data_IF_320976027407
#
_entry.id   IF_320976027407
#
_cell.length_a   1.000
_cell.length_b   1.000
_cell.length_c   1.000
_cell.angle_alpha   90.00
_cell.angle_beta   90.00
_cell.angle_gamma   90.00
#
_symmetry.space_group_name_H-M   'P 1'
#
loop_
_entity.id
_entity.type
_entity.pdbx_description
1 polymer ?
#
# COMPACT_ATOMS: atom_id res chain seq x y z
N UNK A 1 23.44 14.87 -15.39
CA UNK A 1 23.55 12.98 -15.13
C UNK A 1 24.08 12.94 -14.26
N UNK A 2 23.86 11.53 -13.63
CA UNK A 2 24.45 11.22 -12.59
C UNK A 2 25.88 10.55 -12.85
N UNK A 3 26.54 9.94 -11.97
CA UNK A 3 27.65 9.32 -12.31
C UNK A 3 26.79 7.94 -12.19
N UNK A 4 25.67 7.46 -11.44
CA UNK A 4 25.04 5.66 -11.96
C UNK A 4 24.39 5.93 -13.44
N UNK A 5 23.74 7.36 -13.23
CA UNK A 5 23.06 7.41 -14.54
C UNK A 5 24.36 6.79 -16.14
N UNK A 6 25.08 7.52 -15.97
CA UNK A 6 26.27 7.35 -17.22
C UNK A 6 27.02 6.22 -16.92
N UNK A 7 26.88 5.34 -16.03
CA UNK A 7 27.63 4.30 -15.84
C UNK A 7 26.68 3.56 -16.36
N UNK A 8 25.26 3.07 -16.35
CA UNK A 8 24.49 2.54 -16.76
C UNK A 8 24.15 2.43 -17.97
N UNK A 9 24.10 3.68 -18.63
CA UNK A 9 24.13 4.22 -20.21
C UNK A 9 25.57 3.69 -21.03
N UNK A 10 26.75 3.69 -20.51
CA UNK A 10 27.75 3.19 -20.88
C UNK A 10 28.16 1.24 -20.77
N UNK A 11 27.10 0.87 -20.05
CA UNK A 11 27.14 -0.40 -19.93
C UNK A 11 25.72 -1.35 -21.21
N UNK A 12 24.81 -0.42 -21.38
CA UNK A 12 23.40 -0.96 -21.99
C UNK A 12 24.18 -1.88 -23.32
N UNK A 13 23.19 -2.52 -23.95
CA UNK A 13 23.76 -2.98 -25.03
C UNK A 13 23.58 -2.18 -26.44
N UNK A 14 24.69 -2.61 -27.17
CA UNK A 14 24.64 -1.57 -28.07
C UNK A 14 23.13 -1.35 -29.40
N UNK A 15 23.13 -2.39 -29.53
CA UNK A 15 21.43 -2.73 -30.18
C UNK A 15 20.14 -2.30 -28.89
N UNK A 16 19.84 -1.03 -29.10
CA UNK A 16 19.02 0.14 -28.41
C UNK A 16 18.01 0.80 -28.95
N UNK A 17 16.70 0.99 -28.71
CA UNK A 17 16.01 2.12 -29.24
C UNK A 17 15.43 3.37 -28.01
N UNK A 18 15.63 4.48 -28.24
CA UNK A 18 15.30 5.40 -27.35
C UNK A 18 13.71 5.75 -27.80
N UNK A 19 12.77 5.96 -26.96
CA UNK A 19 11.41 5.97 -27.24
C UNK A 19 11.00 7.69 -27.12
N UNK A 20 9.89 8.19 -28.22
CA UNK A 20 9.76 9.48 -27.47
C UNK A 20 9.59 9.81 -25.99
N UNK A 21 9.27 8.91 -25.31
CA UNK A 21 8.60 9.29 -24.13
C UNK A 21 10.17 9.03 -23.20
N UNK A 22 11.44 8.51 -23.38
CA UNK A 22 12.62 9.53 -23.22
C UNK A 22 13.29 7.57 -22.35
N UNK A 23 12.29 6.91 -22.42
CA UNK A 23 12.77 5.38 -22.56
C UNK A 23 13.93 4.67 -23.07
N UNK A 24 14.69 4.06 -22.93
CA UNK A 24 15.41 3.37 -23.71
C UNK A 24 15.58 1.88 -23.27
N UNK A 25 14.87 1.41 -24.73
CA UNK A 25 14.22 -0.21 -24.59
C UNK A 25 16.00 -0.96 -25.23
N UNK A 26 16.05 -1.96 -24.73
CA UNK A 26 16.97 -3.03 -24.97
C UNK A 26 16.59 -4.45 -24.61
N UNK A 27 17.38 -5.51 -25.15
CA UNK A 27 17.21 -7.08 -24.45
C UNK A 27 17.68 -7.25 -23.23
N UNK A 28 16.33 -6.92 -22.14
CA UNK A 28 16.71 -7.32 -20.76
C UNK A 28 17.51 -7.98 -20.61
N UNK A 29 18.78 -8.49 -19.66
CA UNK A 29 19.92 -9.23 -19.27
C UNK A 29 18.63 -10.07 -18.13
N UNK A 30 18.08 -9.28 -17.42
CA UNK A 30 17.74 -9.98 -16.01
C UNK A 30 16.42 -11.64 -16.08
N UNK A 31 16.13 -11.14 -17.37
CA UNK A 31 14.65 -12.76 -17.37
C UNK A 31 15.43 -13.48 -17.20
N UNK A 32 16.56 -14.78 -17.59
CA UNK A 32 17.15 -15.64 -17.14
C UNK A 32 17.19 -16.19 -15.88
N UNK A 33 17.46 -14.91 -15.31
CA UNK A 33 18.03 -15.04 -13.99
C UNK A 33 16.52 -14.62 -12.46
N UNK A 34 15.26 -14.39 -13.51
CA UNK A 34 13.92 -14.78 -12.89
C UNK A 34 13.01 -15.65 -13.36
N UNK A 35 13.31 -16.81 -13.65
CA UNK A 35 12.69 -17.48 -14.17
C UNK A 35 11.96 -17.78 -15.75
N UNK A 36 12.36 -16.44 -16.86
CA UNK A 36 11.93 -16.32 -17.74
C UNK A 36 12.97 -16.55 -18.88
N UNK A 37 12.63 -16.91 -19.97
CA UNK A 37 13.74 -17.41 -21.24
C UNK A 37 14.18 -15.58 -21.67
N UNK A 38 15.22 -16.31 -22.12
CA UNK A 38 16.14 -14.83 -22.99
C UNK A 38 15.20 -13.65 -23.56
N UNK A 39 15.34 -12.18 -23.24
CA UNK A 39 14.51 -11.53 -23.94
C UNK A 39 14.98 -10.90 -25.36
N UNK A 40 14.80 -11.38 -26.26
CA UNK A 40 14.42 -11.25 -27.49
C UNK A 40 13.75 -9.89 -28.36
N UNK A 41 13.07 -9.04 -27.28
CA UNK A 41 11.73 -7.99 -27.89
C UNK A 41 12.31 -6.69 -27.69
N UNK A 42 13.21 -7.26 -26.77
CA UNK A 42 13.85 -5.60 -26.01
C UNK A 42 12.76 -4.71 -25.21
N UNK A 43 12.33 -5.78 -24.15
CA UNK A 43 11.54 -5.34 -23.13
C UNK A 43 12.04 -4.64 -22.05
N UNK A 44 13.44 -5.02 -21.85
CA UNK A 44 14.28 -3.76 -20.35
C UNK A 44 14.09 -2.48 -21.02
N UNK A 45 13.68 -1.70 -20.18
CA UNK A 45 13.88 -0.34 -20.51
C UNK A 45 14.21 0.30 -19.03
N UNK A 46 15.20 1.69 -19.97
CA UNK A 46 15.35 2.66 -18.87
C UNK A 46 15.74 4.26 -18.95
N UNK A 47 15.18 4.59 -17.95
CA UNK A 47 14.71 6.29 -17.90
C UNK A 47 15.63 7.01 -16.98
N UNK A 48 15.85 7.58 -17.74
CA UNK A 48 16.70 9.21 -16.66
C UNK A 48 16.08 10.23 -16.53
N UNK A 49 15.58 10.85 -15.52
CA UNK A 49 14.81 12.10 -15.49
C UNK A 49 15.80 12.67 -14.26
N UNK A 50 16.81 13.86 -14.66
CA UNK A 50 17.47 14.77 -13.85
C UNK A 50 18.56 13.74 -13.62
N UNK A 51 18.57 13.39 -12.46
CA UNK A 51 19.85 12.69 -11.75
C UNK A 51 19.39 11.06 -11.34
N UNK A 52 17.92 10.82 -11.14
CA UNK A 52 17.63 9.89 -10.91
C UNK A 52 16.97 8.74 -12.36
N UNK A 53 17.46 7.41 -12.12
CA UNK A 53 17.36 6.51 -13.28
C UNK A 53 16.46 4.92 -12.44
N UNK A 54 15.81 5.09 -13.12
CA UNK A 54 14.75 3.72 -12.99
C UNK A 54 14.86 2.42 -14.54
N UNK A 55 15.06 1.70 -13.77
CA UNK A 55 15.12 0.43 -14.86
C UNK A 55 13.82 -0.10 -14.52
N UNK A 56 13.04 -0.90 -15.83
CA UNK A 56 11.63 -1.80 -15.64
C UNK A 56 11.71 -3.08 -16.62
N UNK A 57 12.11 -4.38 -16.32
CA UNK A 57 11.46 -5.40 -17.53
C UNK A 57 10.20 -5.27 -17.63
N UNK A 58 9.22 -5.41 -18.73
CA UNK A 58 7.90 -5.93 -18.80
C UNK A 58 8.06 -7.09 -19.16
N UNK A 59 8.73 -7.92 -18.94
CA UNK A 59 8.87 -9.53 -19.00
C UNK A 59 8.61 -10.01 -18.17
N UNK A 60 9.82 -10.30 -17.28
CA UNK A 60 9.72 -11.03 -15.75
C UNK A 60 9.75 -9.71 -15.12
N UNK A 61 8.55 -8.45 -14.90
CA UNK A 61 8.69 -7.77 -13.94
C UNK A 61 9.75 -6.88 -12.77
N UNK A 62 10.93 -7.28 -13.36
CA UNK A 62 12.42 -7.21 -12.62
C UNK A 62 12.28 -5.32 -12.75
N UNK A 63 12.00 -4.77 -11.26
CA UNK A 63 12.41 -3.16 -11.23
C UNK A 63 13.86 -2.94 -10.17
N UNK A 64 14.60 -1.82 -10.93
CA UNK A 64 15.93 -1.67 -10.33
C UNK A 64 15.98 0.09 -9.98
N UNK A 65 16.38 0.90 -9.33
CA UNK A 65 16.23 2.52 -9.77
C UNK A 65 17.23 2.87 -8.40
N UNK A 66 17.50 4.48 -8.69
CA UNK A 66 18.62 4.70 -7.81
C UNK A 66 17.92 6.40 -7.96
N UNK A 67 18.36 6.95 -6.81
CA UNK A 67 18.20 8.70 -6.67
C UNK A 67 19.51 9.07 -6.01
N UNK A 68 19.64 10.54 -6.19
CA UNK A 68 20.63 11.41 -5.63
C UNK A 68 20.42 10.72 -3.53
N UNK A 69 21.30 11.26 -2.46
CA UNK A 69 21.35 10.60 -1.57
C UNK A 69 21.19 9.32 -1.10
N UNK A 70 20.89 8.51 -1.99
CA UNK A 70 20.78 6.99 -1.40
C UNK A 70 21.68 5.91 -2.09
N UNK A 71 22.30 5.26 -1.59
CA UNK A 71 23.42 4.21 -1.72
C UNK A 71 22.76 2.99 -2.82
N UNK A 72 23.68 2.12 -3.39
CA UNK A 72 23.45 1.65 -4.55
C UNK A 72 22.70 0.47 -3.31
N UNK A 73 21.41 -0.31 -4.54
CA UNK A 73 20.72 -1.27 -4.03
C UNK A 73 21.23 -2.11 -4.75
N UNK A 74 20.91 -3.54 -3.76
CA UNK A 74 21.33 -4.47 -4.22
C UNK A 74 20.72 -4.99 -5.76
N UNK A 75 19.30 -4.72 -5.88
CA UNK A 75 18.78 -5.04 -6.83
C UNK A 75 19.58 -4.20 -8.19
N UNK A 76 19.91 -2.88 -8.05
CA UNK A 76 20.78 -2.41 -8.98
C UNK A 76 22.03 -3.37 -9.49
N UNK A 77 23.29 -3.33 -8.07
CA UNK A 77 23.94 -4.05 -8.15
C UNK A 77 23.99 -5.19 -9.03
N UNK A 78 22.84 -6.01 -9.39
CA UNK A 78 22.90 -7.22 -9.94
C UNK A 78 22.44 -6.79 -11.21
N UNK A 79 21.73 -5.78 -11.39
CA UNK A 79 21.14 -5.31 -12.70
C UNK A 79 22.65 -4.93 -13.70
N UNK A 80 23.83 -4.31 -13.01
CA UNK A 80 24.67 -3.92 -13.71
C UNK A 80 25.92 -5.01 -13.92
N UNK A 81 25.50 -6.03 -13.00
CA UNK A 81 26.36 -7.36 -12.78
C UNK A 81 25.81 -7.96 -14.59
N UNK A 82 24.06 -8.03 -14.46
CA UNK A 82 23.77 -8.69 -15.76
C UNK A 82 23.93 -7.69 -17.02
N UNK A 83 23.96 -6.83 -16.78
CA UNK A 83 24.72 -5.57 -18.10
C UNK A 83 26.46 -5.81 -18.18
N UNK A 84 27.08 -7.37 -17.96
CA UNK A 84 28.38 -7.39 -17.80
C UNK A 84 29.26 -6.15 -17.38
N UNK A 85 28.78 -5.39 -16.84
CA UNK A 85 29.53 -4.04 -15.58
C UNK A 85 30.59 -5.04 -14.86
N UNK A 86 32.02 -4.82 -15.40
CA UNK A 86 33.06 -5.29 -14.22
C UNK A 86 32.70 -4.61 -12.78
N UNK A 87 33.09 -5.77 -11.73
CA UNK A 87 32.92 -5.61 -10.66
C UNK A 87 33.92 -4.58 -9.96
N UNK A 88 34.90 -4.33 -10.34
CA UNK A 88 35.66 -3.17 -9.74
C UNK A 88 35.29 -1.70 -10.13
N UNK A 89 34.55 -1.62 -11.19
CA UNK A 89 33.41 -0.56 -11.50
C UNK A 89 32.14 -0.45 -10.29
N UNK A 90 31.50 -1.41 -10.61
CA UNK A 90 30.17 -1.61 -9.67
C UNK A 90 30.50 -1.12 -8.44
N UNK A 91 31.96 -1.80 -7.87
CA UNK A 91 32.76 -1.18 -6.36
C UNK A 91 32.77 -0.05 -6.50
N UNK A 92 33.63 0.51 -7.87
CA UNK A 92 33.90 1.84 -7.32
C UNK A 92 32.73 2.83 -7.70
N UNK A 93 31.94 2.58 -8.22
CA UNK A 93 30.54 3.50 -8.59
C UNK A 93 30.07 3.55 -6.79
N UNK A 94 29.71 2.66 -6.17
CA UNK A 94 29.10 2.01 -5.19
C UNK A 94 29.88 3.13 -3.90
N UNK A 95 31.26 3.12 -3.69
CA UNK A 95 31.67 3.98 -3.24
C UNK A 95 31.99 5.56 -3.39
N UNK A 96 32.19 5.86 -4.71
CA UNK A 96 31.96 7.37 -4.96
C UNK A 96 30.24 7.95 -4.67
N UNK A 97 29.08 6.69 -4.91
CA UNK A 97 28.06 6.88 -4.22
C UNK A 97 27.87 7.59 -2.65
N UNK A 98 28.68 6.60 -2.17
CA UNK A 98 28.67 6.44 -0.61
C UNK A 98 29.48 8.13 0.11
N UNK A 99 30.24 8.49 -0.75
CA UNK A 99 31.16 10.01 -0.57
C UNK A 99 30.14 10.75 -0.47
N UNK A 100 29.71 10.54 -1.71
CA UNK A 100 28.98 12.09 -2.25
C UNK A 100 27.41 11.97 -1.23
N UNK A 101 27.19 11.12 -0.67
CA UNK A 101 25.81 10.77 0.15
C UNK A 101 26.35 11.74 1.33
N UNK A 102 27.89 11.30 1.87
CA UNK A 102 28.22 11.88 2.83
C UNK A 102 27.67 13.60 3.49
N UNK A 103 27.96 13.91 2.28
CA UNK A 103 27.09 15.39 2.31
C UNK A 103 26.22 16.11 1.69
N UNK A 104 25.44 15.08 1.07
CA UNK A 104 24.05 14.72 0.66
C UNK A 104 22.86 14.80 1.68
N UNK A 105 22.46 16.38 2.43
CA UNK A 105 20.99 16.16 3.05
C UNK A 105 19.79 15.50 2.48
N UNK A 106 19.57 14.43 2.43
CA UNK A 106 17.83 13.60 1.85
C UNK A 106 17.07 15.01 2.53
N UNK A 107 16.48 15.30 1.47
CA UNK A 107 15.36 16.06 2.46
C UNK A 107 13.79 14.95 2.41
N UNK A 108 14.42 14.46 3.69
CA UNK A 108 13.36 14.02 4.40
C UNK A 108 11.92 14.26 3.65
N UNK A 109 11.05 13.32 3.03
CA UNK A 109 9.62 14.15 2.78
C UNK A 109 9.10 14.48 4.16
N UNK A 110 8.48 15.27 4.70
CA UNK A 110 7.77 15.32 5.79
C UNK A 110 6.26 14.76 5.66
N UNK A 111 6.46 13.71 5.87
CA UNK A 111 5.16 12.90 6.18
C UNK A 111 4.09 13.77 7.02
N UNK A 112 2.84 14.25 7.09
CA UNK A 112 1.94 14.94 7.89
C UNK A 112 1.48 14.12 8.24
N UNK A 113 1.23 14.27 9.81
CA UNK A 113 -0.06 12.84 10.34
C UNK A 113 -1.45 13.65 9.89
N UNK A 114 -2.04 12.56 9.28
CA UNK A 114 -3.37 13.11 8.96
C UNK A 114 -4.44 13.66 9.92
N UNK A 115 -4.95 14.42 9.52
CA UNK A 115 -5.80 14.88 9.75
C UNK A 115 -7.05 14.52 9.22
N UNK A 116 -8.65 13.79 10.38
CA UNK A 116 -9.69 13.57 9.74
C UNK A 116 -11.28 14.29 9.91
N UNK A 117 -11.89 14.60 9.15
CA UNK A 117 -13.05 15.30 9.38
C UNK A 117 -14.24 14.73 9.83
N UNK A 118 -15.05 14.99 10.52
CA UNK A 118 -16.65 14.03 10.92
C UNK A 118 -17.51 13.70 9.85
N UNK A 119 -17.64 12.70 9.52
CA UNK A 119 -18.55 11.83 8.67
C UNK A 119 -19.92 11.18 8.95
N UNK A 120 -21.10 11.95 8.08
CA UNK A 120 -22.20 11.49 8.84
C UNK A 120 -22.46 9.67 8.20
N UNK A 121 -22.88 9.11 9.13
CA UNK A 121 -23.10 7.83 9.00
C UNK A 121 -24.51 8.07 7.40
N UNK A 122 -24.51 6.74 6.68
CA UNK A 122 -25.49 6.46 6.28
C UNK A 122 -27.41 7.11 6.35
N UNK A 123 -28.18 7.88 5.62
CA UNK A 123 -29.61 8.68 5.72
C UNK A 123 -30.19 6.95 6.53
N UNK A 124 -30.63 7.58 7.86
CA UNK A 124 -31.61 7.00 8.49
C UNK A 124 -30.77 5.34 9.59
N UNK A 125 -29.70 5.49 9.35
CA UNK A 125 -28.36 4.78 10.56
C UNK A 125 -29.00 4.47 11.88
N UNK A 126 -29.52 3.23 12.13
CA UNK A 126 -29.59 3.15 13.40
C UNK A 126 -28.25 2.07 13.97
N UNK A 127 -27.99 2.35 15.01
CA UNK A 127 -27.05 1.06 16.08
C UNK A 127 -27.60 -0.10 16.47
N UNK A 128 -27.26 -1.04 15.83
CA UNK A 128 -27.85 -2.74 15.70
C UNK A 128 -28.25 -2.75 17.56
N UNK A 129 -27.43 -2.71 18.40
CA UNK A 129 -27.77 -2.83 19.57
C UNK A 129 -29.36 -2.01 20.29
N UNK A 130 -29.69 -0.81 19.25
CA UNK A 130 -30.82 -0.13 19.90
C UNK A 130 -32.03 -0.27 19.04
N UNK A 131 -31.63 -1.40 18.24
CA UNK A 131 -33.17 -1.63 17.15
C UNK A 131 -34.38 -2.36 18.12
N UNK A 132 -35.42 -1.41 18.01
CA UNK A 132 -36.44 -2.21 18.81
C UNK A 132 -37.72 -2.67 17.95
N UNK A 133 -37.31 -2.55 16.78
CA UNK A 133 -37.86 -3.00 15.43
C UNK A 133 -37.43 -3.84 14.69
N UNK A 134 -37.68 -5.01 14.23
CA UNK A 134 -37.06 -6.44 13.15
C UNK A 134 -37.94 -5.85 12.10
N UNK A 135 -37.53 -6.08 11.27
CA UNK A 135 -37.86 -6.36 9.67
C UNK A 135 -37.23 -7.37 9.24
N UNK A 136 -37.39 -7.71 8.18
CA UNK A 136 -37.04 -9.07 7.60
C UNK A 136 -35.69 -8.66 7.09
N UNK A 137 -35.08 -7.53 6.71
CA UNK A 137 -33.87 -6.86 6.14
C UNK A 137 -33.33 -6.66 7.23
N UNK A 138 -33.52 -6.08 8.57
CA UNK A 138 -32.26 -6.27 10.28
C UNK A 138 -32.36 -7.34 10.27
N UNK A 139 -33.75 -8.33 10.46
CA UNK A 139 -33.12 -9.65 10.86
C UNK A 139 -32.20 -10.63 10.05
N UNK A 140 -31.97 -10.31 8.75
CA UNK A 140 -30.91 -10.97 7.83
C UNK A 140 -29.60 -10.56 7.76
N UNK A 141 -29.48 -9.00 8.44
CA UNK A 141 -28.15 -8.61 9.45
C UNK A 141 -28.13 -9.09 10.33
N UNK A 142 -28.60 -9.41 11.16
CA UNK A 142 -28.38 -10.47 12.61
C UNK A 142 -27.92 -12.06 12.14
N UNK A 143 -29.02 -12.21 11.38
CA UNK A 143 -28.73 -13.52 10.96
C UNK A 143 -27.06 -13.78 10.53
N UNK A 144 -26.88 -12.57 9.25
CA UNK A 144 -25.57 -12.38 8.61
C UNK A 144 -24.10 -11.98 9.89
N UNK A 145 -24.59 -11.54 10.60
CA UNK A 145 -23.85 -10.99 11.67
C UNK A 145 -23.41 -12.69 12.86
N UNK A 146 -24.42 -12.75 13.11
CA UNK A 146 -24.42 -14.78 14.05
C UNK A 146 -23.78 -15.60 13.20
N UNK A 147 -23.64 -15.89 12.33
CA UNK A 147 -23.30 -16.54 10.59
C UNK A 147 -21.84 -15.92 10.81
N UNK A 148 -21.27 -15.29 11.39
CA UNK A 148 -19.80 -14.96 10.99
C UNK A 148 -19.40 -14.09 12.42
N UNK A 149 -20.40 -14.79 13.69
CA UNK A 149 -19.34 -14.67 15.07
C UNK A 149 -18.88 -12.98 15.32
N UNK A 150 -19.97 -12.12 14.49
CA UNK A 150 -19.81 -10.71 14.76
C UNK A 150 -20.40 -10.38 16.15
N UNK A 151 -20.34 -9.75 17.25
CA UNK A 151 -20.82 -9.82 18.17
C UNK A 151 -21.02 -7.84 18.36
N UNK A 152 -21.98 -7.28 18.62
CA UNK A 152 -22.07 -6.19 19.26
C UNK A 152 -21.64 -5.17 20.41
N UNK A 153 -21.19 -6.35 21.05
CA UNK A 153 -19.96 -5.83 22.23
C UNK A 153 -18.14 -5.78 21.72
N UNK A 154 -18.04 -6.01 20.17
CA UNK A 154 -16.57 -5.62 19.99
C UNK A 154 -16.35 -4.57 19.24
N UNK A 155 -17.38 -3.90 18.69
CA UNK A 155 -17.74 -2.82 17.56
C UNK A 155 -19.10 -2.31 17.61
N UNK A 156 -18.96 -0.94 17.51
CA UNK A 156 -20.37 -0.33 16.85
C UNK A 156 -20.64 -1.29 15.38
N UNK A 157 -21.84 -1.14 15.26
CA UNK A 157 -22.39 -1.99 14.07
C UNK A 157 -23.74 -0.93 13.84
N UNK A 158 -24.07 -0.51 12.40
CA UNK A 158 -25.07 0.31 12.36
C UNK A 158 -26.01 -0.72 11.10
N UNK A 159 -27.68 -0.20 11.13
CA UNK A 159 -27.91 -0.90 9.90
C UNK A 159 -29.01 0.09 9.30
N UNK A 160 -29.59 0.74 8.00
CA UNK A 160 -29.78 1.05 7.74
C UNK A 160 -31.04 0.90 7.15
N UNK A 161 -32.74 1.04 6.72
CA UNK A 161 -33.38 1.07 6.11
C UNK A 161 -33.72 1.40 5.05
N UNK A 162 -33.03 2.62 4.68
CA UNK A 162 -32.91 3.19 3.13
C UNK A 162 -32.45 2.12 2.22
N UNK A 163 -32.99 2.70 1.11
CA UNK A 163 -33.04 1.91 -0.33
C UNK A 163 -31.37 2.27 -0.73
N UNK A 164 -30.76 0.52 -1.07
CA UNK A 164 -29.16 1.29 -1.23
C UNK A 164 -28.40 0.74 0.05
N UNK A 165 -28.84 0.34 1.15
CA UNK A 165 -28.09 0.10 2.80
C UNK A 165 -29.04 -1.20 3.41
N UNK A 166 -30.20 -1.23 3.59
CA UNK A 166 -31.04 -2.25 3.93
C UNK A 166 -31.00 -3.43 3.84
N UNK A 167 -29.51 -3.63 2.64
CA UNK A 167 -28.81 -5.62 3.08
C UNK A 167 -27.32 -4.86 2.83
N UNK A 168 -27.23 -4.12 4.04
CA UNK A 168 -25.46 -4.01 4.23
C UNK A 168 -25.54 -3.65 5.88
N UNK A 169 -24.15 -4.46 6.42
CA UNK A 169 -24.03 -4.54 7.64
C UNK A 169 -22.86 -2.97 7.45
N UNK A 170 -23.05 -1.99 8.37
CA UNK A 170 -22.36 -0.76 8.34
C UNK A 170 -21.55 -0.61 9.61
N UNK A 171 -20.00 -0.23 9.31
CA UNK A 171 -18.94 -0.75 10.07
C UNK A 171 -18.79 0.77 10.40
N UNK A 172 -18.65 1.73 11.48
CA UNK A 172 -17.86 2.55 11.77
C UNK A 172 -16.66 2.97 11.61
N UNK A 173 -15.96 4.01 11.05
CA UNK A 173 -14.64 4.27 11.08
C UNK A 173 -14.51 5.19 12.51
N UNK A 174 -14.02 5.15 13.44
CA UNK A 174 -13.59 6.13 14.59
C UNK A 174 -12.04 6.72 14.60
N UNK A 175 -12.21 7.62 15.00
CA UNK A 175 -11.17 8.52 15.11
C UNK A 175 -11.19 9.94 16.31
N UNK A 176 -10.40 9.94 17.71
CA UNK A 176 -10.52 10.57 18.67
C UNK A 176 -12.33 10.46 18.70
N UNK A 177 -12.66 9.32 19.76
CA UNK A 177 -14.27 9.62 19.40
C UNK A 177 -15.26 9.62 18.24
N UNK A 178 -14.76 10.33 17.43
CA UNK A 178 -15.31 10.82 16.08
C UNK A 178 -15.61 9.79 15.13
N UNK A 179 -17.10 9.28 14.52
CA UNK A 179 -17.17 9.22 13.16
C UNK A 179 -16.40 10.27 11.89
N UNK A 180 -15.05 9.33 11.41
CA UNK A 180 -15.11 10.44 10.01
C UNK A 180 -14.60 9.06 8.97
N UNK A 181 -15.44 8.38 9.35
CA UNK A 181 -15.90 7.47 8.30
C UNK A 181 -16.88 5.96 8.03
N UNK A 182 -17.11 5.33 7.47
CA UNK A 182 -17.72 3.94 7.62
C UNK A 182 -17.54 3.13 6.25
N UNK A 183 -17.71 1.56 6.24
CA UNK A 183 -17.66 0.61 5.17
C UNK A 183 -19.29 -0.27 5.43
N UNK A 184 -20.27 -0.06 4.24
CA UNK A 184 -21.30 -1.24 4.04
C UNK A 184 -21.02 -2.26 3.50
N UNK A 185 -20.82 -3.39 4.33
CA UNK A 185 -20.70 -4.96 3.38
C UNK A 185 -22.07 -5.07 3.72
N UNK A 186 -22.43 -5.75 1.93
CA UNK A 186 -23.43 -6.33 1.78
C UNK A 186 -23.62 -8.36 2.36
N UNK A 187 -24.47 -7.60 2.83
CA UNK A 187 -25.51 -9.64 2.90
C UNK A 187 -25.68 -10.52 1.84
N UNK A 188 -25.77 -9.71 1.20
CA UNK A 188 -25.94 -11.15 -0.48
C UNK A 188 -24.85 -11.77 -0.73
N UNK A 189 -24.72 -12.59 -1.35
CA UNK A 189 -23.17 -13.50 -1.64
C UNK A 189 -22.71 -12.44 -3.02
N UNK A 190 -23.82 -12.20 -3.98
CA UNK A 190 -23.42 -12.08 -5.42
C UNK A 190 -23.75 -10.46 -5.60
N UNK A 191 -23.70 -9.70 -4.59
CA UNK A 191 -24.39 -8.33 -5.00
C UNK A 191 -22.76 -7.49 -5.02
N UNK A 192 -23.11 -6.44 -6.05
CA UNK A 192 -21.69 -5.48 -6.31
C UNK A 192 -22.28 -4.00 -6.11
N UNK A 193 -21.40 -3.63 -5.64
CA UNK A 193 -20.05 -3.49 -4.94
C UNK A 193 -19.93 -4.27 -3.87
N UNK A 194 -19.39 -5.32 -3.38
CA UNK A 194 -19.10 -6.01 -1.99
C UNK A 194 -18.90 -5.20 -0.87
N UNK A 195 -18.62 -4.24 -0.83
CA UNK A 195 -18.41 -2.97 0.41
C UNK A 195 -18.62 -2.07 -0.65
N UNK A 196 -19.43 -0.63 0.15
CA UNK A 196 -19.36 0.76 0.17
C UNK A 196 -18.77 1.16 1.09
N UNK A 197 -17.77 1.96 0.75
CA UNK A 197 -17.09 2.76 1.91
C UNK A 197 -16.51 4.50 1.31
N UNK A 198 -17.12 5.17 2.72
CA UNK A 198 -16.57 6.06 3.00
C UNK A 198 -15.38 6.05 3.91
N UNK A 199 -14.00 6.57 3.22
CA UNK A 199 -12.57 6.82 3.75
C UNK A 199 -11.78 7.30 3.20
N UNK A 200 -11.39 8.43 4.23
CA UNK A 200 -10.53 9.71 4.67
C UNK A 200 -9.11 8.91 4.21
N UNK A 201 -8.11 9.79 3.11
CA UNK A 201 -6.92 9.24 2.99
C UNK A 201 -5.90 9.20 5.05
N UNK A 202 -5.21 7.93 4.56
CA UNK A 202 -4.26 7.80 5.45
C UNK A 202 -4.97 7.41 6.81
N UNK A 203 -6.45 6.74 7.01
CA UNK A 203 -7.12 5.97 7.78
C UNK A 203 -6.64 5.01 8.43
N UNK A 204 -6.46 4.37 9.34
CA UNK A 204 -6.55 2.94 9.61
C UNK A 204 -7.42 2.82 11.00
N UNK A 205 -8.85 1.83 10.74
CA UNK A 205 -8.99 0.92 11.40
C UNK A 205 -8.54 0.55 12.45
N UNK A 206 -9.58 0.79 13.51
CA UNK A 206 -8.93 -0.25 14.88
C UNK A 206 -8.01 -0.04 15.90
N UNK A 207 -7.36 1.55 15.20
CA UNK A 207 -6.10 2.42 16.37
C UNK A 207 -7.01 3.00 17.64
N UNK A 208 -7.71 3.18 17.59
CA UNK A 208 -8.88 3.90 19.18
C UNK A 208 -8.46 2.37 19.85
N UNK A 209 -9.22 1.41 19.68
CA UNK A 209 -9.05 0.43 20.21
C UNK A 209 -7.08 -0.85 20.67
N UNK A 210 -6.64 0.32 20.32
CA UNK A 210 -5.02 -0.59 20.56
C UNK A 210 -4.24 0.04 22.31
N UNK A 211 -4.92 -0.05 23.11
CA UNK A 211 -4.82 0.23 24.52
C UNK A 211 -3.62 0.05 25.06
N UNK A 212 -3.18 0.53 26.06
CA UNK A 212 -1.68 0.30 26.57
C UNK A 212 -1.39 -1.26 27.33
N UNK A 213 -2.22 -2.09 27.08
CA UNK A 213 -2.32 -3.44 27.64
C UNK A 213 -1.62 -4.06 26.41
N UNK A 214 -2.00 -3.67 25.37
CA UNK A 214 -1.24 -4.42 24.13
C UNK A 214 0.20 -4.39 24.21
N UNK A 215 0.62 -5.39 23.70
CA UNK A 215 2.41 -5.50 23.89
C UNK A 215 2.46 -4.84 22.21
N UNK A 216 1.38 -5.65 21.59
CA UNK A 216 1.64 -5.75 19.92
C UNK A 216 0.49 -5.37 19.17
N UNK A 217 0.47 -5.10 17.87
CA UNK A 217 -0.64 -4.82 17.32
C UNK A 217 -0.58 -5.75 15.98
N UNK A 218 -2.26 -6.14 15.55
CA UNK A 218 -1.98 -7.09 14.08
C UNK A 218 -2.34 -6.25 13.00
N UNK A 219 -1.84 -5.83 12.07
CA UNK A 219 -2.24 -5.58 10.96
C UNK A 219 -2.83 -5.88 9.62
N UNK A 220 -4.04 -5.97 9.32
CA UNK A 220 -4.84 -6.74 8.18
C UNK A 220 -5.14 -5.95 7.19
N UNK A 221 -5.63 -6.46 6.47
CA UNK A 221 -6.23 -5.77 4.84
C UNK A 221 -7.84 -5.06 5.47
N UNK A 222 -8.61 -5.90 5.75
CA UNK A 222 -9.84 -6.01 6.06
C UNK A 222 -10.32 -5.56 7.60
N UNK A 223 -11.28 -4.46 7.47
CA UNK A 223 -12.23 -4.11 8.84
C UNK A 223 -12.61 -5.94 9.50
N UNK A 224 -13.17 -6.29 8.76
CA UNK A 224 -13.71 -7.65 9.10
C UNK A 224 -12.51 -8.23 10.16
N UNK A 225 -11.71 -8.58 9.01
CA UNK A 225 -10.53 -9.34 10.09
C UNK A 225 -9.67 -8.58 10.99
N UNK A 226 -9.85 -7.45 11.07
CA UNK A 226 -9.17 -6.37 12.06
C UNK A 226 -10.04 -6.58 13.32
N UNK A 227 -10.93 -6.96 13.41
CA UNK A 227 -12.62 -6.88 14.17
C UNK A 227 -12.25 -8.69 14.85
N UNK A 228 -11.90 -9.45 13.68
CA UNK A 228 -11.37 -10.80 14.41
C UNK A 228 -10.45 -10.88 15.44
N UNK A 229 -9.79 -10.22 14.52
CA UNK A 229 -7.79 -10.40 15.55
C UNK A 229 -7.51 -9.14 16.97
N UNK A 230 -8.71 -8.57 16.32
CA UNK A 230 -8.42 -7.16 17.62
C UNK A 230 -7.56 -6.63 17.10
N UNK A 231 -7.18 -6.25 16.04
CA UNK A 231 -6.42 -5.92 15.65
C UNK A 231 -6.55 -3.90 14.71
N UNK A 232 -6.00 -4.13 13.61
CA UNK A 232 -6.21 -2.63 12.99
C UNK A 232 -5.94 -3.23 11.31
N UNK A 233 -7.04 -2.43 10.24
CA UNK A 233 -7.06 -2.30 8.98
C UNK A 233 -6.76 -1.13 8.38
N UNK A 234 -6.21 -1.54 7.24
CA UNK A 234 -5.57 -0.59 6.66
C UNK A 234 -6.13 -0.19 4.95
N UNK A 235 -7.37 -0.86 4.49
CA UNK A 235 -8.12 -0.71 3.61
C UNK A 235 -7.01 -1.48 2.61
N UNK A 236 -6.52 -1.83 2.61
CA UNK A 236 -5.63 -2.17 1.20
C UNK A 236 -4.05 -3.08 1.37
N UNK A 237 -3.62 -3.60 0.55
CA UNK A 237 -2.26 -4.32 0.70
C UNK A 237 -1.14 -4.01 0.74
N UNK A 238 -1.03 -2.31 0.83
CA UNK A 238 0.31 -1.70 1.02
C UNK A 238 0.00 -0.99 2.43
N UNK A 239 0.80 -0.38 3.07
CA UNK A 239 0.80 0.41 4.24
C UNK A 239 1.03 1.60 3.28
N UNK A 240 0.27 2.54 3.40
CA UNK A 240 0.84 4.24 2.78
C UNK A 240 1.74 4.74 4.19
N UNK A 241 2.41 6.05 3.62
CA UNK A 241 3.73 6.62 4.89
C UNK A 241 2.75 7.32 5.93
N UNK A 242 1.87 8.04 5.74
CA UNK A 242 0.81 8.24 7.06
C UNK A 242 0.12 7.27 7.52
N UNK A 243 -0.45 6.07 7.75
CA UNK A 243 -0.87 5.24 8.49
C UNK A 243 -0.02 4.66 8.87
N UNK A 244 1.15 4.36 7.99
CA UNK A 244 2.51 3.93 9.23
C UNK A 244 2.91 4.71 10.21
N UNK A 245 2.35 6.04 10.07
CA UNK A 245 2.68 6.96 10.97
C UNK A 245 2.21 7.11 11.99
N UNK A 246 0.59 6.45 11.76
CA UNK A 246 -0.11 6.53 12.52
C UNK A 246 -0.08 5.10 13.51
N UNK A 247 0.18 4.17 13.04
CA UNK A 247 0.59 2.96 13.54
C UNK A 247 1.80 2.62 14.45
N UNK A 248 2.75 3.66 14.02
CA UNK A 248 4.30 4.11 14.70
C UNK A 248 4.08 4.70 16.59
N UNK A 249 3.03 5.22 16.09
CA UNK A 249 2.60 6.15 17.22
C UNK A 249 2.10 5.40 18.33
N UNK A 250 1.09 4.19 17.99
CA UNK A 250 1.14 3.21 19.21
C UNK A 250 2.61 3.07 19.70
N UNK A 251 3.27 3.38 19.21
CA UNK A 251 4.85 2.58 19.79
C UNK A 251 4.81 1.37 20.68
N UNK A 252 4.20 0.13 19.27
CA UNK A 252 3.77 -1.16 19.72
C UNK A 252 4.68 -2.09 18.84
N UNK A 253 5.25 -3.54 18.46
CA UNK A 253 5.40 -4.43 18.04
C UNK A 253 4.32 -4.84 16.99
N UNK A 254 4.76 -4.65 15.69
CA UNK A 254 4.10 -4.46 15.01
C UNK A 254 3.93 -6.15 13.91
#
# INVERSE_FOLDING_TARGET
MSIVSDTLLAHLPSKRKTTPSGWTSFNAPCCVHNGDTADKRARGGLISEGDTVSYHCFNCGYKASWQPGRNISHKLRKLLQWLNTPDDIINKLALQVMQENEGFVVKQRLVELPTFDTVPLPDNAVKISNLTEFTNHSMAILEYMAARDLHVTDTDYYWSPSLGWRDRLIIPFYYENRIVGWTGRTIQPNKQPKYNTEVQPGFVYGLDKQGHDKLFVILVEGQLDAIYVDGCAIGGSEIKDQQAMLVNRLSKDV
#
